data_IF_804394954372
#
_entry.id   IF_804394954372
#
_cell.length_a   1.000
_cell.length_b   1.000
_cell.length_c   1.000
_cell.angle_alpha   90.00
_cell.angle_beta   90.00
_cell.angle_gamma   90.00
#
_symmetry.space_group_name_H-M   'P 1'
#
loop_
_entity.id
_entity.type
_entity.pdbx_description
1 polymer ?
#
# COMPACT_ATOMS: atom_id res chain seq x y z
N UNK A 1 -7.22 2.62 -10.69
CA UNK A 1 -7.91 1.76 -10.32
C UNK A 1 -7.14 1.12 -9.21
N UNK A 2 -7.58 1.25 -7.86
CA UNK A 2 -7.02 0.52 -6.66
C UNK A 2 -7.69 -0.53 -5.86
N UNK A 3 -7.18 -1.99 -5.55
CA UNK A 3 -7.28 -2.72 -5.22
C UNK A 3 -6.67 -3.51 -4.26
N UNK A 4 -6.74 -4.58 -3.40
CA UNK A 4 -6.22 -5.50 -2.08
C UNK A 4 -6.38 -6.86 -3.38
N UNK A 5 -7.29 -7.08 -4.09
CA UNK A 5 -8.41 -8.53 -4.42
C UNK A 5 -7.44 -8.80 -5.75
N UNK A 6 -6.42 -9.75 -5.44
CA UNK A 6 -5.45 -10.68 -7.00
C UNK A 6 -7.09 -11.06 -8.02
N UNK A 7 -8.29 -10.84 -7.81
CA UNK A 7 -9.16 -11.19 -8.96
C UNK A 7 -8.88 -10.31 -10.63
N UNK A 8 -8.14 -8.91 -9.89
CA UNK A 8 -7.95 -7.82 -10.96
C UNK A 8 -7.18 -8.64 -12.11
N UNK A 9 -6.51 -9.59 -11.74
CA UNK A 9 -5.40 -10.14 -12.91
C UNK A 9 -6.74 -10.97 -14.05
N UNK A 10 -7.83 -11.06 -13.76
CA UNK A 10 -8.72 -12.24 -14.58
C UNK A 10 -9.69 -10.94 -15.78
N UNK A 11 -9.18 -9.56 -15.84
CA UNK A 11 -9.53 -8.50 -16.57
C UNK A 11 -8.45 -7.86 -17.57
N UNK A 12 -7.38 -8.30 -17.43
CA UNK A 12 -5.94 -8.23 -18.22
C UNK A 12 -6.24 -7.70 -19.59
N UNK A 13 -7.21 -8.86 -20.15
CA UNK A 13 -7.64 -8.49 -21.66
C UNK A 13 -8.63 -7.00 -21.39
N UNK A 14 -9.08 -6.47 -20.90
CA UNK A 14 -9.61 -5.01 -20.99
C UNK A 14 -8.95 -4.20 -20.13
N UNK A 15 -7.95 -4.56 -19.59
CA UNK A 15 -6.86 -3.34 -18.94
C UNK A 15 -6.30 -2.86 -20.27
N UNK A 16 -5.78 -3.74 -20.65
CA UNK A 16 -5.10 -3.75 -21.85
C UNK A 16 -5.35 -2.54 -22.89
N UNK A 17 -6.93 -2.81 -23.23
CA UNK A 17 -7.73 -1.54 -24.03
C UNK A 17 -7.44 -0.16 -23.63
N UNK A 18 -7.18 0.02 -22.59
CA UNK A 18 -6.80 1.43 -21.89
C UNK A 18 -5.45 2.05 -22.17
N UNK A 19 -4.45 0.95 -21.99
CA UNK A 19 -3.06 1.50 -21.95
C UNK A 19 -2.93 2.30 -20.95
N UNK A 20 -1.97 3.31 -21.14
CA UNK A 20 -1.54 3.99 -20.00
C UNK A 20 -3.12 4.98 -19.30
N UNK A 21 -3.72 5.10 -20.09
CA UNK A 21 -5.12 5.56 -19.13
C UNK A 21 -5.67 4.80 -18.08
N UNK A 22 -5.19 3.72 -17.82
CA UNK A 22 -5.20 2.79 -16.22
C UNK A 22 -4.08 2.43 -16.03
N UNK A 23 -4.24 2.61 -14.05
CA UNK A 23 -2.92 2.28 -13.54
C UNK A 23 -3.81 0.92 -12.65
N UNK A 24 -2.58 -0.12 -12.54
CA UNK A 24 -3.28 -0.64 -11.66
C UNK A 24 -3.01 -0.53 -9.86
N UNK A 25 -2.76 -0.23 -8.98
CA UNK A 25 -2.47 0.22 -7.68
C UNK A 25 -3.70 -1.10 -6.57
N UNK A 26 -2.13 -2.10 -6.39
CA UNK A 26 -2.49 -2.82 -5.41
C UNK A 26 -1.81 -2.45 -4.07
N UNK A 27 -2.87 -2.77 -3.31
CA UNK A 27 -2.67 -2.45 -1.84
C UNK A 27 -1.99 -3.31 -0.93
N UNK A 28 -0.72 -2.82 -0.64
CA UNK A 28 -0.11 -3.65 -0.14
C UNK A 28 0.17 -2.66 1.31
N UNK A 29 -0.38 -3.26 2.75
CA UNK A 29 -0.20 -1.84 3.76
C UNK A 29 1.26 -2.18 4.77
N UNK A 30 1.71 -3.70 4.47
CA UNK A 30 2.52 -4.52 5.20
C UNK A 30 3.08 -5.20 4.53
N UNK A 31 4.70 -5.58 5.33
CA UNK A 31 5.60 -6.77 4.73
C UNK A 31 5.25 -8.26 5.49
N UNK A 32 4.46 -7.51 6.58
CA UNK A 32 4.46 -9.10 7.63
C UNK A 32 2.76 -9.80 7.58
N UNK A 33 2.80 -10.92 7.35
CA UNK A 33 1.39 -11.67 7.22
C UNK A 33 0.20 -11.35 8.76
N UNK A 34 1.50 -11.55 9.81
CA UNK A 34 0.84 -11.20 11.10
C UNK A 34 -0.05 -10.25 11.40
N UNK A 35 0.68 -9.11 10.52
CA UNK A 35 0.46 -7.53 11.05
C UNK A 35 -0.90 -7.99 10.03
N UNK A 36 -1.01 -8.27 8.60
CA UNK A 36 -2.23 -8.21 8.29
C UNK A 36 -3.10 -8.95 8.51
N UNK A 37 -3.08 -10.06 9.50
CA UNK A 37 -4.05 -10.79 9.75
C UNK A 37 -4.68 -10.16 10.41
N UNK A 38 -4.09 -9.23 12.04
CA UNK A 38 -4.64 -8.70 12.95
C UNK A 38 -5.72 -6.90 12.60
N UNK A 39 -4.83 -6.58 11.14
CA UNK A 39 -5.37 -5.34 10.69
C UNK A 39 -6.50 -5.33 9.67
N UNK A 40 -5.73 -6.10 8.85
CA UNK A 40 -6.95 -6.32 7.49
C UNK A 40 -6.66 -8.32 7.37
N UNK A 41 -7.62 -8.62 8.25
CA UNK A 41 -7.97 -10.23 7.83
C UNK A 41 -8.79 -10.65 6.78
N UNK A 42 -9.57 -9.40 6.21
CA UNK A 42 -10.04 -10.24 5.10
C UNK A 42 -9.30 -9.89 3.70
N UNK A 43 -8.04 -9.06 3.88
CA UNK A 43 -7.29 -8.70 2.78
C UNK A 43 -6.15 -10.56 2.24
N UNK A 44 -6.51 -10.95 1.19
CA UNK A 44 -5.68 -11.23 0.40
C UNK A 44 -4.47 -11.71 0.90
N UNK A 45 -3.56 -13.07 1.09
CA UNK A 45 -2.30 -13.33 1.53
C UNK A 45 -1.36 -12.33 0.58
N UNK A 46 -0.37 -11.43 1.37
CA UNK A 46 0.81 -10.34 0.66
C UNK A 46 0.89 -11.02 -0.38
N UNK A 47 1.74 -12.55 -0.54
CA UNK A 47 2.20 -12.72 -1.21
C UNK A 47 1.39 -13.60 -3.17
N UNK A 48 0.28 -13.46 -2.57
CA UNK A 48 -0.72 -13.13 -3.77
C UNK A 48 -1.21 -12.15 -4.07
N UNK A 49 -0.93 -11.12 -3.39
CA UNK A 49 -0.97 -9.48 -3.95
C UNK A 49 0.54 -8.78 -4.70
N UNK A 50 1.88 -9.95 -4.82
CA UNK A 50 3.04 -9.65 -4.93
C UNK A 50 2.53 -10.34 -6.73
N UNK A 51 2.19 -11.69 -6.62
CA UNK A 51 2.26 -12.57 -7.84
C UNK A 51 0.55 -11.60 -9.02
N UNK A 52 0.04 -11.17 -8.19
CA UNK A 52 -0.88 -9.97 -8.69
C UNK A 52 -0.05 -9.10 -9.35
N UNK A 53 0.68 -8.42 -9.10
CA UNK A 53 2.00 -7.35 -9.16
C UNK A 53 2.88 -7.77 -10.85
N UNK A 54 3.58 -8.90 -10.08
CA UNK A 54 4.30 -9.55 -11.84
C UNK A 54 3.41 -9.93 -12.42
N UNK A 55 2.32 -10.80 -12.59
CA UNK A 55 1.44 -10.76 -13.57
C UNK A 55 0.61 -9.46 -14.76
N UNK A 56 0.81 -8.54 -13.80
CA UNK A 56 -0.04 -7.24 -14.17
C UNK A 56 1.62 -6.60 -14.78
N UNK A 57 2.64 -6.52 -14.53
CA UNK A 57 3.67 -5.78 -15.58
C UNK A 57 4.11 -6.46 -15.94
N UNK A 58 3.80 -8.25 -16.57
CA UNK A 58 4.59 -8.76 -17.49
C UNK A 58 3.22 -8.96 -18.60
N UNK A 59 2.56 -8.15 -18.52
CA UNK A 59 1.12 -8.28 -19.28
C UNK A 59 1.13 -6.56 -19.98
N UNK A 60 2.29 -5.65 -19.08
CA UNK A 60 2.73 -4.54 -19.37
C UNK A 60 1.55 -3.22 -18.91
N UNK A 61 0.71 -3.79 -17.87
CA UNK A 61 -0.10 -3.05 -17.03
C UNK A 61 0.64 -1.90 -16.60
N UNK A 62 0.14 -0.67 -16.39
CA UNK A 62 0.73 -0.06 -15.56
C UNK A 62 0.33 -0.26 -14.11
N UNK A 63 1.64 -0.20 -13.06
CA UNK A 63 1.05 -0.46 -11.84
C UNK A 63 1.85 0.34 -10.73
N UNK A 64 0.94 -0.04 -9.69
CA UNK A 64 1.68 0.76 -8.64
C UNK A 64 1.55 0.27 -7.27
N UNK A 65 2.40 0.34 -6.21
CA UNK A 65 1.95 -0.60 -4.83
C UNK A 65 1.22 1.16 -4.01
N UNK A 66 0.28 0.79 -3.21
CA UNK A 66 -0.19 1.89 -2.36
C UNK A 66 -0.08 0.74 -1.22
N UNK A 67 0.87 1.91 -0.06
CA UNK A 67 0.97 1.37 1.82
C UNK A 67 -0.41 2.28 2.02
N UNK A 68 -1.49 1.89 1.86
CA UNK A 68 -2.53 3.14 2.22
C UNK A 68 -3.52 1.46 3.11
N UNK A 69 -3.82 1.76 4.82
CA UNK A 69 -3.03 2.81 5.61
C UNK A 69 -1.90 2.15 5.28
N UNK A 70 -0.58 2.83 5.84
CA UNK A 70 0.61 2.40 6.44
C UNK A 70 -0.07 2.05 7.69
N UNK A 71 0.96 0.44 8.00
CA UNK A 71 0.80 -0.91 9.25
C UNK A 71 2.27 -0.53 9.33
N UNK A 72 2.44 -1.22 10.36
CA UNK A 72 3.92 -1.87 11.11
C UNK A 72 4.88 -2.68 9.91
N UNK A 73 5.83 -2.38 9.34
CA UNK A 73 6.19 -3.00 8.40
C UNK A 73 7.76 -3.36 8.64
N UNK A 74 8.46 -4.20 8.41
CA UNK A 74 10.29 -4.00 8.34
C UNK A 74 10.78 -3.18 7.80
N UNK A 75 11.80 -2.70 7.99
CA UNK A 75 12.92 -2.02 7.63
C UNK A 75 12.81 -2.40 6.07
N UNK A 76 13.19 -3.20 5.61
CA UNK A 76 13.95 -4.22 4.16
C UNK A 76 12.34 -3.92 3.96
N UNK A 77 11.45 -3.38 3.81
CA UNK A 77 10.05 -3.57 2.81
C UNK A 77 10.43 -2.80 2.06
N UNK A 78 10.40 -1.50 2.01
CA UNK A 78 10.80 -1.09 0.23
C UNK A 78 11.67 -2.13 -0.89
N UNK A 79 12.69 -2.69 -0.31
CA UNK A 79 13.52 -3.55 -1.47
C UNK A 79 12.47 -4.58 -1.19
N UNK A 80 11.87 -5.40 -0.53
CA UNK A 80 11.02 -6.26 -1.35
C UNK A 80 10.13 -5.48 -2.11
N UNK A 81 9.66 -4.63 -2.33
CA UNK A 81 8.30 -3.90 -3.18
C UNK A 81 9.16 -4.00 -4.33
N UNK A 82 10.44 -3.65 -4.37
CA UNK A 82 11.33 -2.81 -5.32
C UNK A 82 11.05 -3.65 -7.12
N UNK A 83 11.65 -4.96 -6.63
CA UNK A 83 11.45 -6.24 -8.11
C UNK A 83 10.15 -6.19 -8.61
N UNK A 84 8.94 -5.56 -8.07
CA UNK A 84 7.66 -6.03 -8.24
C UNK A 84 6.68 -4.80 -9.06
N UNK A 85 7.33 -3.41 -9.06
CA UNK A 85 7.18 -1.53 -8.86
C UNK A 85 7.75 -1.16 -9.01
N UNK A 86 7.92 0.14 -9.45
CA UNK A 86 8.81 1.09 -9.74
C UNK A 86 7.87 2.58 -8.63
N UNK A 87 6.82 2.38 -8.92
CA UNK A 87 5.29 4.17 -8.29
C UNK A 87 4.89 3.36 -7.20
N UNK A 88 5.43 4.34 -6.44
CA UNK A 88 4.99 3.78 -4.61
C UNK A 88 3.88 4.88 -4.26
N UNK A 89 2.75 4.84 -3.61
CA UNK A 89 2.04 5.48 -3.19
C UNK A 89 1.52 5.32 -1.56
N UNK A 90 1.85 6.50 -0.48
CA UNK A 90 1.43 6.26 0.95
C UNK A 90 0.66 6.99 1.41
N UNK A 91 -0.20 6.41 2.35
CA UNK A 91 -1.32 7.32 3.05
C UNK A 91 -1.57 6.73 4.65
N UNK A 92 -1.72 7.31 5.35
CA UNK A 92 -2.30 7.16 6.51
C UNK A 92 -3.05 7.21 6.77
N UNK A 93 -3.20 7.22 8.52
CA UNK A 93 -5.02 7.06 8.35
C UNK A 93 -4.88 8.83 9.22
N UNK A 94 -4.28 9.95 8.70
CA UNK A 94 -3.97 11.28 9.34
C UNK A 94 -4.76 12.32 8.10
N UNK A 95 -3.76 11.48 7.16
CA UNK A 95 -3.67 12.30 5.75
C UNK A 95 -5.23 11.66 5.07
N UNK A 96 -4.97 10.32 4.89
CA UNK A 96 -5.82 9.53 4.21
C UNK A 96 -6.90 9.16 4.65
N UNK A 97 -7.86 9.61 5.86
CA UNK A 97 -9.05 9.46 6.14
C UNK A 97 -10.03 10.46 5.85
N UNK A 98 -9.37 11.70 5.39
CA UNK A 98 -10.53 12.96 5.22
C UNK A 98 -10.83 13.82 6.33
N UNK A 99 -10.80 13.08 7.76
CA UNK A 99 -11.07 14.04 8.87
C UNK A 99 -10.36 14.09 9.80
N UNK A 100 -9.00 13.80 9.64
CA UNK A 100 -7.80 14.46 10.71
C UNK A 100 -7.82 12.86 11.57
N UNK A 101 -7.59 11.75 10.87
CA UNK A 101 -7.99 10.86 12.34
C UNK A 101 -8.79 10.53 12.87
N UNK A 102 -9.90 11.58 12.77
CA UNK A 102 -11.20 11.11 13.52
C UNK A 102 -11.81 9.95 13.51
N UNK A 103 -12.01 9.62 12.17
CA UNK A 103 -13.23 8.58 11.91
C UNK A 103 -12.23 7.32 12.33
N UNK A 104 -10.82 7.09 11.80
CA UNK A 104 -9.94 6.15 12.35
C UNK A 104 -10.31 5.98 13.59
N UNK A 105 -10.14 6.99 14.84
CA UNK A 105 -10.04 6.71 16.04
C UNK A 105 -11.74 5.65 16.00
N UNK A 106 -12.35 6.29 16.29
CA UNK A 106 -14.05 5.77 16.04
C UNK A 106 -13.55 4.18 15.68
N UNK A 107 -13.09 3.56 15.28
CA UNK A 107 -12.81 2.35 14.71
C UNK A 107 -12.24 1.49 15.32
N UNK A 108 -11.38 2.05 16.78
CA UNK A 108 -10.49 1.28 17.94
C UNK A 108 -9.27 1.40 17.17
N UNK A 109 -8.54 2.09 16.38
CA UNK A 109 -7.66 1.07 15.87
C UNK A 109 -6.24 1.93 16.61
N UNK A 110 -6.22 2.51 17.46
CA UNK A 110 -5.92 2.64 19.02
C UNK A 110 -5.62 1.55 19.91
N UNK A 111 -6.61 1.22 20.23
CA UNK A 111 -6.19 0.12 20.88
C UNK A 111 -6.00 -1.15 20.35
N UNK A 112 -6.06 -1.27 19.14
CA UNK A 112 -5.32 -2.20 18.07
C UNK A 112 -4.10 -2.63 18.28
N UNK A 113 -3.17 -1.35 18.08
CA UNK A 113 -1.87 -0.91 18.15
C UNK A 113 -1.50 -1.19 19.76
N UNK A 114 -2.31 -0.71 20.46
CA UNK A 114 -1.47 -0.96 21.85
C UNK A 114 -1.55 -2.42 22.65
N UNK A 115 -2.51 -3.20 21.95
CA UNK A 115 -3.02 -5.08 22.34
C UNK A 115 -1.28 -5.76 21.55
N UNK A 116 -0.76 -5.53 20.71
CA UNK A 116 0.35 -5.23 20.26
C UNK A 116 1.80 -4.96 21.00
N UNK A 117 1.48 -3.53 21.40
CA UNK A 117 2.91 -2.54 21.79
C UNK A 117 3.38 -2.26 20.98
N UNK A 118 2.31 -1.78 19.66
CA UNK A 118 2.83 -0.87 18.50
C UNK A 118 2.01 0.49 18.29
N UNK A 119 2.29 1.33 19.18
CA UNK A 119 1.51 2.54 19.69
C UNK A 119 2.70 3.77 18.98
N UNK A 120 3.84 3.21 19.12
CA UNK A 120 4.68 4.07 17.61
C UNK A 120 4.73 4.08 16.82
N UNK A 121 3.59 3.04 15.66
CA UNK A 121 3.35 3.09 14.75
C UNK A 121 1.76 3.48 14.26
N UNK A 122 1.56 4.25 15.45
CA UNK A 122 0.14 4.90 15.62
C UNK A 122 0.16 6.26 15.70
N UNK A 123 0.92 6.80 15.04
CA UNK A 123 1.34 8.87 14.80
C UNK A 123 1.38 9.06 13.34
N UNK A 124 1.07 10.48 13.16
CA UNK A 124 1.35 11.31 11.69
C UNK A 124 3.15 11.30 11.94
N UNK A 125 4.02 10.97 12.59
CA UNK A 125 5.23 10.84 12.16
C UNK A 125 5.55 9.82 11.35
N UNK A 126 4.77 8.54 11.63
CA UNK A 126 5.30 7.18 11.17
C UNK A 126 5.47 7.43 9.17
N UNK A 127 4.67 8.19 8.80
CA UNK A 127 4.54 8.30 7.25
C UNK A 127 6.03 8.74 7.18
N UNK A 128 6.56 9.90 7.76
CA UNK A 128 7.96 10.55 7.52
C UNK A 128 8.71 9.34 7.69
N UNK A 129 8.86 8.76 8.04
CA UNK A 129 9.75 7.12 8.84
C UNK A 129 9.34 6.32 7.52
N UNK A 130 8.27 6.01 6.90
CA UNK A 130 8.44 4.91 6.01
C UNK A 130 8.56 5.56 4.49
N UNK A 131 8.39 6.94 4.34
CA UNK A 131 9.07 8.04 3.23
C UNK A 131 10.66 7.86 3.35
N UNK A 132 11.20 8.06 4.05
CA UNK A 132 12.50 8.22 4.09
C UNK A 132 13.50 6.71 4.55
N UNK A 133 12.52 5.79 4.40
CA UNK A 133 13.23 4.35 4.22
C UNK A 133 12.85 4.01 2.29
N UNK A 134 11.74 4.21 1.97
CA UNK A 134 11.36 4.27 0.60
C UNK A 134 12.37 5.27 -0.52
N UNK A 135 12.71 6.19 -0.46
CA UNK A 135 13.76 7.05 -1.01
C UNK A 135 14.95 6.84 -1.43
N UNK A 136 15.62 5.68 0.11
CA UNK A 136 16.42 5.15 -0.15
C UNK A 136 16.68 4.08 -1.48
N UNK A 137 15.98 3.48 -1.45
CA UNK A 137 15.84 2.63 -2.62
C UNK A 137 14.56 3.22 -4.14
N UNK A 138 13.89 3.74 -3.85
CA UNK A 138 12.88 4.17 -4.87
C UNK A 138 13.52 5.77 -5.17
N UNK A 139 13.49 6.61 -6.25
CA UNK A 139 13.84 7.49 -6.78
C UNK A 139 12.01 8.31 -6.25
N UNK A 140 12.67 9.43 -5.73
CA UNK A 140 11.77 10.15 -4.75
C UNK A 140 10.81 10.27 -5.89
N UNK A 141 10.82 10.98 -6.87
CA UNK A 141 10.07 11.21 -8.02
C UNK A 141 9.04 10.02 -8.05
N UNK A 142 9.19 9.20 -7.72
CA UNK A 142 7.99 7.87 -8.00
C UNK A 142 7.39 7.27 -6.54
N UNK A 143 8.07 7.99 -5.44
CA UNK A 143 7.09 7.98 -4.52
C UNK A 143 6.20 8.80 -4.02
N UNK A 144 4.58 8.77 -3.67
CA UNK A 144 3.52 9.80 -3.82
C UNK A 144 3.03 9.60 -2.35
N UNK A 145 2.32 10.98 -2.00
CA UNK A 145 1.30 11.25 -0.54
C UNK A 145 0.41 11.18 -1.53
N UNK A 146 -0.50 10.89 -0.08
CA UNK A 146 -1.97 10.47 -0.71
C UNK A 146 -2.24 11.06 -1.51
N UNK A 147 -3.42 11.83 -1.32
CA UNK A 147 -4.23 12.60 -3.27
C UNK A 147 -3.01 12.17 -4.37
N UNK A 148 -2.11 12.61 -4.49
CA UNK A 148 -1.00 12.85 -5.25
C UNK A 148 -0.98 11.53 -5.88
N UNK A 149 -0.84 10.49 -5.06
CA UNK A 149 -0.40 9.32 -5.12
C UNK A 149 -1.74 8.56 -5.81
N UNK A 150 -2.99 8.97 -5.64
CA UNK A 150 -4.11 8.21 -6.17
C UNK A 150 -4.68 8.87 -7.30
N UNK A 151 -4.25 10.14 -7.73
CA UNK A 151 -4.70 10.34 -9.14
C UNK A 151 -4.19 9.93 -10.03
N UNK A 152 -5.01 10.16 -11.44
CA UNK A 152 -4.54 9.19 -12.73
C UNK A 152 -2.92 9.53 -13.32
#
# INVERSE_FOLDING_TARGET
MQTRSPLVSRDIDLLQQFKEKVRVSVTIETDSETIRKHFTPDAPPIQARFKTLETLAANKIPTQVAIAPILPSGEYFPEKLKPFVDRICLDDYFLGDGSGGNRTRKLGMEEKYAQLGLEDWYGPHVINNVYNRLIKIFPESDVYLSQAGFEP
#
